data_IF_122990548859
#
_entry.id   IF_122990548859
#
_cell.length_a   1.000
_cell.length_b   1.000
_cell.length_c   1.000
_cell.angle_alpha   90.00
_cell.angle_beta   90.00
_cell.angle_gamma   90.00
#
_symmetry.space_group_name_H-M   'P 1'
#
loop_
_entity.id
_entity.type
_entity.pdbx_description
1 polymer ?
#
# COMPACT_ATOMS: atom_id res chain seq x y z
N UNK A 1 -5.37 0.57 4.76
CA UNK A 1 -4.29 -0.07 3.94
C UNK A 1 -3.38 0.87 4.58
N UNK A 2 -2.10 0.38 5.37
CA UNK A 2 -1.14 1.19 5.80
C UNK A 2 -1.34 2.70 6.38
N UNK A 3 -2.40 2.77 7.48
CA UNK A 3 -2.94 4.27 7.93
C UNK A 3 -1.14 4.89 8.56
N UNK A 4 -0.34 3.97 8.64
CA UNK A 4 0.83 4.58 9.71
C UNK A 4 2.19 4.69 9.03
N UNK A 5 2.28 5.06 7.67
CA UNK A 5 3.06 5.25 6.26
C UNK A 5 3.22 6.63 6.41
N UNK A 6 4.15 7.34 6.79
CA UNK A 6 4.29 8.87 6.26
C UNK A 6 4.67 9.08 5.08
N UNK A 7 5.04 7.78 4.26
CA UNK A 7 5.54 8.67 3.12
C UNK A 7 4.72 8.29 2.04
N UNK A 8 3.58 7.66 2.37
CA UNK A 8 2.53 7.13 1.68
C UNK A 8 1.68 8.40 1.18
N UNK A 9 1.46 9.34 3.00
CA UNK A 9 0.79 10.18 3.44
C UNK A 9 1.48 11.60 2.35
N UNK A 10 2.69 11.70 2.12
CA UNK A 10 3.17 12.68 1.67
C UNK A 10 3.36 12.73 0.56
N UNK A 11 2.90 11.26 -0.15
CA UNK A 11 2.95 11.25 -1.65
C UNK A 11 1.69 11.48 -2.06
N UNK A 12 0.27 10.85 -1.28
CA UNK A 12 -1.05 10.99 -1.35
C UNK A 12 -1.08 12.86 -1.50
N UNK A 13 -0.65 13.33 -0.56
CA UNK A 13 -0.64 15.07 -1.20
C UNK A 13 0.11 15.61 -2.47
N UNK A 14 1.04 14.97 -2.65
CA UNK A 14 1.83 15.37 -4.02
C UNK A 14 1.00 15.18 -4.96
N UNK A 15 0.23 13.97 -5.24
CA UNK A 15 -0.64 13.08 -5.82
C UNK A 15 -1.35 14.21 -6.10
N UNK A 16 -2.12 14.49 -5.43
CA UNK A 16 -3.49 15.56 -5.06
C UNK A 16 -2.99 16.90 -5.67
N UNK A 17 -1.78 17.24 -5.39
CA UNK A 17 -1.16 18.61 -5.96
C UNK A 17 -1.56 18.73 -7.54
N UNK A 18 -0.44 17.65 -8.24
CA UNK A 18 -0.15 17.14 -9.72
C UNK A 18 -2.12 16.62 -10.27
N UNK A 19 -3.06 16.22 -9.59
CA UNK A 19 -3.88 16.45 -10.10
C UNK A 19 -5.22 17.32 -10.10
N UNK A 20 -4.90 18.13 -9.16
CA UNK A 20 -5.39 19.25 -9.02
C UNK A 20 -4.87 19.97 -10.31
N UNK A 21 -3.40 20.61 -10.46
CA UNK A 21 -3.16 20.95 -11.50
C UNK A 21 -2.92 20.88 -13.23
N UNK A 22 -4.00 19.39 -12.75
CA UNK A 22 -4.07 18.69 -14.17
C UNK A 22 -3.05 17.74 -15.10
N UNK A 23 -1.89 17.45 -13.79
CA UNK A 23 -0.57 16.75 -14.17
C UNK A 23 -0.97 15.37 -14.36
N UNK A 24 0.20 14.69 -14.84
CA UNK A 24 0.21 13.40 -14.60
C UNK A 24 0.97 13.28 -13.32
N UNK A 25 0.02 11.99 -12.45
CA UNK A 25 1.45 11.25 -11.78
C UNK A 25 2.19 10.49 -11.83
N UNK A 26 2.41 10.37 -13.28
CA UNK A 26 3.51 9.54 -13.80
C UNK A 26 4.48 9.86 -14.47
N UNK A 27 5.42 9.73 -14.76
CA UNK A 27 6.08 8.53 -13.83
C UNK A 27 6.44 8.60 -12.53
N UNK A 28 6.44 7.38 -11.68
CA UNK A 28 6.66 7.48 -10.84
C UNK A 28 8.12 6.77 -10.62
N UNK A 29 8.90 6.44 -9.36
CA UNK A 29 10.42 6.28 -9.28
C UNK A 29 10.00 4.44 -8.56
N UNK A 30 10.58 3.11 -8.82
CA UNK A 30 10.48 2.18 -8.13
C UNK A 30 10.99 2.80 -6.60
N UNK A 31 11.88 3.66 -6.32
CA UNK A 31 12.02 3.77 -4.79
C UNK A 31 10.61 4.53 -4.32
N UNK A 32 9.87 5.34 -4.73
CA UNK A 32 9.00 5.66 -4.33
C UNK A 32 7.51 4.67 -4.10
N UNK A 33 7.11 3.68 -5.73
CA UNK A 33 6.87 2.47 -5.40
C UNK A 33 7.32 1.07 -4.44
N UNK A 34 8.52 1.19 -3.58
CA UNK A 34 8.81 0.63 -2.52
C UNK A 34 8.59 1.00 -1.77
N UNK A 35 8.34 2.06 -1.16
CA UNK A 35 8.23 2.74 0.19
C UNK A 35 6.69 3.19 0.32
N UNK A 36 5.87 3.46 -0.72
CA UNK A 36 4.45 3.23 -0.71
C UNK A 36 3.39 2.34 -0.93
N UNK A 37 4.03 1.60 -1.64
CA UNK A 37 3.14 0.28 -2.42
C UNK A 37 2.97 -0.65 -1.47
N UNK A 38 1.95 -0.67 -1.37
CA UNK A 38 1.33 -2.08 0.05
C UNK A 38 1.39 -3.48 -0.65
N UNK A 39 1.64 -3.97 -1.64
CA UNK A 39 1.83 -5.07 -2.42
C UNK A 39 3.18 -5.14 -2.46
N UNK A 40 4.35 -4.27 -2.56
CA UNK A 40 5.75 -4.48 -2.41
C UNK A 40 6.18 -4.41 -1.13
N UNK A 41 5.22 -4.30 0.13
CA UNK A 41 5.62 -4.51 1.82
C UNK A 41 4.89 -5.09 2.12
N UNK A 42 4.84 -6.64 1.49
CA UNK A 42 4.01 -7.55 1.61
C UNK A 42 5.17 -8.85 3.09
N UNK A 43 6.00 -8.04 3.58
CA UNK A 43 7.02 -8.70 4.24
C UNK A 43 6.95 -7.74 5.69
N UNK A 44 6.39 -6.44 5.43
CA UNK A 44 7.01 -5.45 6.24
C UNK A 44 5.39 -5.58 7.25
N UNK A 45 5.82 -5.30 8.93
CA UNK A 45 5.25 -6.28 9.99
C UNK A 45 3.98 -5.37 10.01
N UNK A 46 4.03 -3.82 9.70
CA UNK A 46 2.55 -3.22 9.79
C UNK A 46 2.10 -3.50 8.63
N UNK A 47 2.43 -3.75 7.77
CA UNK A 47 1.33 -4.58 6.25
C UNK A 47 0.77 -6.02 7.13
N UNK A 48 1.75 -6.76 7.16
CA UNK A 48 1.30 -7.88 7.48
C UNK A 48 -0.13 -7.85 8.91
N UNK A 49 0.53 -6.70 9.79
CA UNK A 49 -0.84 -6.64 10.96
C UNK A 49 -2.07 -6.21 10.42
N UNK A 50 -1.95 -5.18 9.55
CA UNK A 50 -2.76 -4.72 8.69
C UNK A 50 -4.01 -6.02 8.18
N UNK A 51 -3.17 -6.67 7.31
CA UNK A 51 -3.50 -7.92 6.74
C UNK A 51 -4.13 -8.88 7.72
N UNK A 52 -3.81 -9.40 8.77
CA UNK A 52 -4.54 -10.37 9.38
C UNK A 52 -5.33 -9.80 9.94
N UNK A 53 -5.32 -8.39 10.44
CA UNK A 53 -6.22 -7.66 11.37
C UNK A 53 -7.48 -7.34 10.52
N UNK A 54 -7.38 -7.50 8.56
CA UNK A 54 -8.62 -7.27 7.88
C UNK A 54 -8.75 -8.98 8.08
N UNK A 55 -8.23 -9.82 7.94
CA UNK A 55 -8.84 -11.17 7.55
C UNK A 55 -8.24 -11.90 8.29
N UNK A 56 -8.84 -12.62 9.73
CA UNK A 56 -7.84 -13.44 10.49
C UNK A 56 -6.95 -15.02 10.11
N UNK A 57 -8.12 -14.96 8.69
CA UNK A 57 -7.04 -16.26 8.23
C UNK A 57 -5.96 -16.12 7.00
N UNK A 58 -5.01 -14.95 6.68
CA UNK A 58 -3.83 -14.12 6.59
C UNK A 58 -2.65 -15.26 7.20
N UNK A 59 -2.17 -16.08 6.67
CA UNK A 59 -1.10 -15.91 6.80
C UNK A 59 -0.05 -15.55 7.16
N UNK A 60 0.78 -14.35 8.39
CA UNK A 60 1.60 -13.46 8.33
C UNK A 60 3.20 -14.16 7.68
N UNK A 61 3.50 -15.58 8.25
CA UNK A 61 4.59 -15.65 7.28
C UNK A 61 4.41 -16.06 6.13
N UNK A 62 3.44 -16.17 5.13
CA UNK A 62 3.46 -16.33 4.06
C UNK A 62 3.00 -14.84 3.19
N UNK A 63 4.04 -14.33 2.38
CA UNK A 63 4.08 -13.01 1.88
C UNK A 63 2.91 -13.13 0.65
N UNK A 64 2.41 -14.62 -0.02
CA UNK A 64 1.59 -14.83 -1.07
C UNK A 64 0.37 -14.52 -0.56
N UNK A 65 0.32 -15.06 1.10
CA UNK A 65 -0.93 -15.09 1.98
C UNK A 65 -1.22 -13.58 1.70
N UNK A 66 -0.44 -12.91 2.44
CA UNK A 66 -0.57 -10.97 2.96
C UNK A 66 -0.97 -10.49 1.74
N UNK A 67 -0.46 -10.53 0.51
CA UNK A 67 -0.81 -10.09 -0.79
C UNK A 67 -2.20 -10.28 -1.35
N UNK A 68 -2.26 -11.58 -1.31
CA UNK A 68 -3.61 -12.32 -1.44
C UNK A 68 -5.07 -11.29 -0.51
N UNK A 69 -4.73 -11.36 0.43
CA UNK A 69 -5.81 -10.42 1.47
C UNK A 69 -5.61 -8.98 1.30
N UNK A 70 -4.51 -8.40 0.91
CA UNK A 70 -4.36 -6.79 0.45
C UNK A 70 -5.19 -6.94 -0.84
N UNK A 71 -4.98 -7.27 -1.80
CA UNK A 71 -5.67 -7.76 -2.99
C UNK A 71 -7.18 -7.97 -3.16
N UNK A 72 -7.64 -8.41 -2.10
CA UNK A 72 -9.09 -8.72 -2.18
C UNK A 72 -9.52 -7.32 -1.55
N UNK A 73 -8.79 -6.82 0.00
CA UNK A 73 -9.52 -6.04 0.50
C UNK A 73 -9.52 -4.72 -0.34
N UNK A 74 -8.14 -4.33 -1.28
CA UNK A 74 -8.25 -3.49 -2.62
C UNK A 74 -9.50 -3.51 -3.49
N UNK A 75 -9.84 -4.65 -3.66
CA UNK A 75 -11.21 -5.20 -4.28
C UNK A 75 -12.21 -4.68 -4.01
N UNK A 76 -12.50 -5.16 -2.36
CA UNK A 76 -14.21 -4.33 -2.00
C UNK A 76 -13.90 -2.68 -1.45
N UNK A 77 -13.02 -1.96 -2.12
CA UNK A 77 -12.95 -0.58 -1.86
C UNK A 77 -13.00 0.34 -2.99
#
# INVERSE_FOLDING_TARGET
MEPNNPELAQYLEYCQQLRKNGQPTLPSTLQTELAINPFMRSRAADVIAAAVHHDPQTRPEEPASVLSTLRQWKNVF
#
